data_IF_474373287193
#
_entry.id   IF_474373287193
#
_cell.length_a   1.000
_cell.length_b   1.000
_cell.length_c   1.000
_cell.angle_alpha   90.00
_cell.angle_beta   90.00
_cell.angle_gamma   90.00
#
_symmetry.space_group_name_H-M   'P 1'
#
loop_
_entity.id
_entity.type
_entity.pdbx_description
1 polymer ?
#
# COMPACT_ATOMS: atom_id res chain seq x y z
N UNK A 1 20.78 9.62 11.21
CA UNK A 1 21.45 9.16 10.00
C UNK A 1 20.17 8.66 9.30
N UNK A 2 19.28 9.52 8.67
CA UNK A 2 17.96 9.33 8.36
C UNK A 2 18.07 7.80 6.94
N UNK A 3 19.28 7.59 6.36
CA UNK A 3 19.33 6.56 5.51
C UNK A 3 18.98 4.94 6.07
N UNK A 4 18.72 5.23 7.37
CA UNK A 4 18.84 4.07 8.64
C UNK A 4 17.64 3.60 8.46
N UNK A 5 16.82 4.77 8.92
CA UNK A 5 15.17 4.76 8.79
C UNK A 5 14.30 4.62 7.32
N UNK A 6 15.54 4.63 6.39
CA UNK A 6 14.34 4.13 5.01
C UNK A 6 14.06 2.61 4.48
N UNK A 7 13.28 2.40 4.53
CA UNK A 7 12.45 0.31 4.37
C UNK A 7 12.04 0.54 2.83
N UNK A 8 12.75 -0.15 2.60
CA UNK A 8 12.23 -0.72 0.64
C UNK A 8 11.37 -1.93 0.74
N UNK A 9 9.63 -1.63 -0.19
CA UNK A 9 8.82 -2.40 -0.48
C UNK A 9 9.40 -3.36 -1.55
N UNK A 10 9.34 -4.49 -2.09
CA UNK A 10 9.38 -4.77 -3.39
C UNK A 10 7.69 -6.06 -3.48
N UNK A 11 7.24 -6.06 -4.40
CA UNK A 11 6.35 -6.85 -4.95
C UNK A 11 6.49 -7.83 -5.42
N UNK A 12 6.17 -8.69 -4.79
CA UNK A 12 5.90 -10.43 -5.50
C UNK A 12 5.49 -11.41 -5.02
N UNK A 13 4.78 -12.48 -5.47
CA UNK A 13 3.85 -13.51 -5.35
C UNK A 13 5.13 -14.63 -5.25
N UNK A 14 5.94 -14.83 -5.64
CA UNK A 14 7.22 -15.88 -5.92
C UNK A 14 7.74 -15.89 -4.73
N UNK A 15 8.04 -16.93 -3.58
CA UNK A 15 8.38 -17.37 -2.67
C UNK A 15 10.19 -17.80 -2.53
N UNK A 16 10.58 -17.49 -4.06
CA UNK A 16 12.25 -17.92 -4.15
C UNK A 16 12.30 -16.20 -4.64
N UNK A 17 12.14 -15.35 -5.18
CA UNK A 17 12.13 -13.91 -5.60
C UNK A 17 11.90 -13.32 -4.21
N UNK A 18 10.78 -13.52 -3.43
CA UNK A 18 10.71 -12.70 -1.70
C UNK A 18 11.87 -13.19 -1.07
N UNK A 19 12.43 -14.54 -0.63
CA UNK A 19 13.63 -14.74 -0.28
C UNK A 19 14.74 -14.16 -0.90
N UNK A 20 15.02 -13.70 -2.18
CA UNK A 20 16.34 -13.86 -2.69
C UNK A 20 16.59 -11.82 -2.43
N UNK A 21 15.48 -11.28 -2.60
CA UNK A 21 15.44 -9.75 -2.74
C UNK A 21 15.28 -9.22 -0.73
N UNK A 22 14.99 -10.34 0.12
CA UNK A 22 14.89 -9.65 1.19
C UNK A 22 16.66 -10.21 1.98
N UNK A 23 17.06 -11.12 1.40
CA UNK A 23 18.59 -11.20 1.46
C UNK A 23 19.37 -10.02 0.77
N UNK A 24 19.25 -9.79 0.08
CA UNK A 24 20.10 -8.67 -0.79
C UNK A 24 19.37 -7.30 -0.42
N UNK A 25 18.57 -7.08 1.01
CA UNK A 25 18.36 -5.69 1.72
C UNK A 25 16.76 -5.30 1.55
N UNK A 26 16.16 -5.77 0.93
CA UNK A 26 14.92 -5.48 0.75
C UNK A 26 14.14 -5.80 2.33
N UNK A 27 13.53 -5.12 2.76
CA UNK A 27 13.13 -5.04 4.14
C UNK A 27 11.57 -5.85 4.56
N UNK A 28 10.32 -5.88 3.56
CA UNK A 28 9.39 -5.56 3.28
C UNK A 28 8.85 -6.28 2.37
N UNK A 29 8.22 -7.36 2.13
CA UNK A 29 7.73 -8.13 0.77
C UNK A 29 6.54 -7.29 0.46
N UNK A 30 5.61 -7.53 -0.48
CA UNK A 30 4.53 -6.96 -0.77
C UNK A 30 3.38 -7.78 -1.90
N UNK A 31 2.48 -8.56 -1.10
CA UNK A 31 1.31 -8.81 -2.22
C UNK A 31 0.41 -8.54 -2.45
N UNK A 32 0.18 -8.37 -3.36
CA UNK A 32 -1.04 -7.55 -4.12
C UNK A 32 -2.54 -7.94 -4.73
N UNK A 33 -3.34 -8.50 -3.58
CA UNK A 33 -4.54 -8.86 -3.77
C UNK A 33 -5.66 -8.12 -4.32
N UNK A 34 -5.50 -6.80 -4.44
CA UNK A 34 -5.83 -5.95 -5.04
C UNK A 34 -6.81 -6.34 -6.62
N UNK A 35 -8.10 -6.67 -6.54
CA UNK A 35 -8.98 -6.79 -7.98
C UNK A 35 -9.72 -6.07 -8.15
N UNK A 36 -10.58 -5.60 -7.30
CA UNK A 36 -11.85 -4.24 -7.66
C UNK A 36 -11.72 -3.33 -8.22
N UNK A 37 -12.13 -2.82 -9.48
CA UNK A 37 -11.69 -1.72 -10.21
C UNK A 37 -10.79 -1.25 -10.90
N UNK A 38 -9.69 -2.31 -10.76
CA UNK A 38 -8.23 -2.31 -10.91
C UNK A 38 -8.03 -2.23 -12.67
N UNK A 39 -9.23 -2.98 -13.07
CA UNK A 39 -9.01 -3.20 -14.56
C UNK A 39 -9.72 -2.33 -15.22
N UNK A 40 -10.37 -1.35 -14.88
CA UNK A 40 -11.30 0.38 -15.51
C UNK A 40 -10.24 1.17 -15.37
N UNK A 41 -9.91 1.08 -13.58
CA UNK A 41 -8.96 2.24 -13.95
C UNK A 41 -7.46 2.53 -14.45
N UNK A 42 -6.68 1.34 -14.74
CA UNK A 42 -5.47 0.95 -15.45
C UNK A 42 -5.36 0.37 -16.44
N UNK A 43 -6.11 -0.65 -16.88
CA UNK A 43 -6.65 -1.57 -17.56
C UNK A 43 -5.81 -0.60 -19.21
N UNK A 44 -5.75 0.50 -19.55
CA UNK A 44 -5.55 1.37 -20.54
C UNK A 44 -3.87 1.64 -21.00
N UNK A 45 -3.30 1.61 -19.39
CA UNK A 45 -2.11 1.81 -18.90
C UNK A 45 -0.90 0.71 -19.05
N UNK A 46 0.14 0.84 -19.20
CA UNK A 46 1.27 -0.32 -18.99
C UNK A 46 1.80 -0.57 -17.49
N UNK A 47 0.66 -0.48 -16.97
CA UNK A 47 0.97 -0.85 -15.62
C UNK A 47 1.30 -2.20 -15.57
N UNK A 48 1.52 -2.69 -14.45
CA UNK A 48 2.05 -4.06 -13.59
C UNK A 48 0.24 -4.69 -13.16
N UNK A 49 -0.71 -5.52 -13.87
CA UNK A 49 -1.96 -5.78 -13.01
C UNK A 49 -1.27 -6.78 -12.28
N UNK A 50 -1.25 -6.88 -11.04
CA UNK A 50 -0.40 -8.47 -10.31
C UNK A 50 -1.65 -9.18 -10.27
N UNK A 51 -1.64 -10.28 -10.02
CA UNK A 51 -2.78 -11.44 -10.49
C UNK A 51 -2.20 -12.77 -9.14
N UNK A 52 -2.40 -11.87 -7.76
CA UNK A 52 -1.95 -12.53 -6.87
C UNK A 52 -2.63 -13.25 -5.90
N UNK A 53 -2.81 -14.41 -5.54
CA UNK A 53 -3.89 -14.80 -4.16
C UNK A 53 -3.69 -15.18 -2.96
N UNK A 54 -4.37 -15.65 -2.08
CA UNK A 54 -4.13 -15.80 -0.60
C UNK A 54 -3.37 -16.93 -0.18
N UNK A 55 -2.94 -17.75 -1.40
CA UNK A 55 -2.36 -18.72 -1.32
C UNK A 55 -0.65 -18.46 -1.49
N UNK A 56 -0.53 -17.45 -2.23
CA UNK A 56 0.62 -16.84 -2.38
C UNK A 56 0.97 -15.92 -1.24
N UNK A 57 0.56 -15.72 -0.15
CA UNK A 57 1.16 -15.00 1.06
C UNK A 57 1.04 -16.19 2.10
N UNK A 58 0.91 -16.94 2.38
CA UNK A 58 1.35 -18.54 2.46
C UNK A 58 2.80 -19.11 2.36
N UNK A 59 2.42 -18.84 0.60
CA UNK A 59 3.72 -19.30 0.49
C UNK A 59 5.01 -18.96 0.26
N UNK A 60 4.59 -17.42 0.47
CA UNK A 60 5.93 -16.25 0.77
C UNK A 60 6.06 -16.36 2.56
N UNK A 61 4.96 -16.41 3.12
CA UNK A 61 5.10 -16.47 4.31
C UNK A 61 6.22 -17.55 5.02
N UNK A 62 6.03 -18.86 4.40
CA UNK A 62 6.85 -19.86 4.58
C UNK A 62 8.39 -20.10 3.73
N UNK A 63 8.50 -18.88 3.24
CA UNK A 63 9.71 -19.24 2.45
C UNK A 63 10.65 -17.79 3.02
N UNK A 64 10.07 -16.73 4.24
CA UNK A 64 10.51 -15.82 4.81
C UNK A 64 9.88 -15.46 5.85
N UNK A 65 9.94 -16.33 6.97
CA UNK A 65 9.27 -16.15 8.08
C UNK A 65 9.60 -15.18 9.36
N UNK A 66 11.30 -14.82 8.84
CA UNK A 66 11.24 -13.95 9.46
C UNK A 66 11.06 -12.37 9.08
N UNK A 67 10.58 -12.29 8.03
CA UNK A 67 10.59 -10.79 7.48
C UNK A 67 8.72 -10.18 7.61
N UNK A 68 9.14 -9.13 6.97
CA UNK A 68 7.49 -8.09 7.10
C UNK A 68 6.96 -8.51 5.86
N UNK A 69 5.66 -9.35 5.84
CA UNK A 69 4.83 -9.68 4.70
C UNK A 69 3.62 -8.20 4.90
N UNK A 70 3.17 -7.24 3.86
CA UNK A 70 2.13 -6.40 3.40
C UNK A 70 1.42 -6.66 2.44
N UNK A 71 0.49 -6.94 2.49
CA UNK A 71 -0.64 -7.54 2.10
C UNK A 71 -1.98 -6.27 1.42
N UNK A 72 -2.04 -5.76 0.04
CA UNK A 72 -3.27 -5.22 -0.42
C UNK A 72 -4.32 -5.59 -0.56
N UNK A 73 -5.12 -5.70 0.24
CA UNK A 73 -6.47 -6.09 0.01
C UNK A 73 -7.49 -5.39 -1.18
N UNK A 74 -8.55 -5.82 -1.13
CA UNK A 74 -9.45 -4.78 -2.03
C UNK A 74 -9.90 -3.54 -1.40
N UNK A 75 -10.48 -2.45 -2.31
CA UNK A 75 -11.10 -1.63 -1.31
C UNK A 75 -12.54 -1.91 -0.28
N UNK A 76 -12.61 -1.10 0.63
CA UNK A 76 -13.49 -1.81 1.55
C UNK A 76 -14.79 -1.60 1.01
N UNK A 77 -15.41 -3.30 1.00
CA UNK A 77 -16.97 -4.04 0.53
C UNK A 77 -17.38 -4.89 1.92
N UNK A 78 -18.39 -5.44 0.98
CA UNK A 78 -19.59 -6.26 1.78
C UNK A 78 -18.77 -7.54 2.82
N UNK A 79 -18.21 -7.68 1.95
CA UNK A 79 -17.03 -8.74 2.20
C UNK A 79 -15.49 -9.19 3.01
N UNK A 80 -14.83 -7.89 3.60
CA UNK A 80 -13.83 -7.45 3.72
C UNK A 80 -13.57 -8.30 4.85
N UNK A 81 -14.41 -8.49 5.74
CA UNK A 81 -14.02 -9.10 6.57
C UNK A 81 -13.60 -10.26 6.52
N UNK A 82 -14.11 -11.37 5.62
CA UNK A 82 -13.34 -12.64 5.21
C UNK A 82 -12.10 -12.14 4.87
N UNK A 83 -11.66 -11.21 3.94
CA UNK A 83 -10.61 -11.27 3.46
C UNK A 83 -9.58 -10.85 4.69
N UNK A 84 -10.06 -9.84 5.55
CA UNK A 84 -9.20 -9.62 6.60
C UNK A 84 -8.50 -10.91 7.08
N UNK A 85 -9.69 -11.73 7.71
CA UNK A 85 -9.33 -12.68 8.11
C UNK A 85 -8.42 -13.71 7.10
N UNK A 86 -8.82 -13.82 6.51
CA UNK A 86 -8.15 -14.99 5.58
C UNK A 86 -6.33 -14.25 5.50
N UNK A 87 -6.21 -13.14 4.99
CA UNK A 87 -4.89 -12.59 4.81
C UNK A 87 -4.23 -12.75 6.35
N UNK A 88 -4.76 -12.37 7.34
CA UNK A 88 -3.83 -12.57 8.81
C UNK A 88 -3.97 -13.73 8.85
N UNK A 89 -4.49 -14.78 8.79
CA UNK A 89 -4.28 -16.09 8.89
C UNK A 89 -3.12 -17.26 8.15
N UNK A 90 -3.57 -16.23 6.76
CA UNK A 90 -2.49 -16.76 5.77
C UNK A 90 -0.59 -16.21 6.16
N UNK A 91 -0.90 -15.40 7.15
CA UNK A 91 0.52 -14.32 7.73
C UNK A 91 0.46 -13.20 7.48
N UNK A 92 -0.05 -12.22 6.85
CA UNK A 92 -0.45 -10.82 6.86
C UNK A 92 0.36 -10.46 8.04
N UNK A 93 1.39 -9.26 8.06
CA UNK A 93 1.80 -8.68 9.28
C UNK A 93 1.32 -7.12 9.25
N UNK A 94 0.88 -6.65 7.95
CA UNK A 94 0.53 -5.62 7.66
C UNK A 94 -0.92 -5.90 6.61
N UNK A 95 -1.72 -4.89 6.74
CA UNK A 95 -2.88 -5.10 5.72
C UNK A 95 -3.06 -3.70 4.84
N UNK A 96 -2.91 -3.46 3.62
CA UNK A 96 -3.53 -1.96 3.30
C UNK A 96 -4.37 -2.06 2.38
N UNK A 97 -5.29 -0.80 2.97
CA UNK A 97 -6.22 -0.25 2.46
C UNK A 97 -6.21 0.24 1.20
N UNK A 98 -6.58 0.16 0.18
CA UNK A 98 -6.53 0.93 -1.08
C UNK A 98 -8.08 2.07 -1.24
N UNK A 99 -8.01 2.47 -2.00
CA UNK A 99 -8.86 3.56 -2.61
C UNK A 99 -10.05 4.04 -1.57
N UNK A 100 -9.31 4.52 -0.35
CA UNK A 100 -10.36 5.08 0.72
C UNK A 100 -10.77 6.64 0.43
N UNK A 101 -11.66 7.05 0.62
CA UNK A 101 -12.40 8.37 0.28
C UNK A 101 -12.82 9.05 1.39
N UNK A 102 -13.16 8.25 2.69
CA UNK A 102 -13.66 8.96 3.59
C UNK A 102 -13.18 8.20 5.01
N UNK A 103 -13.26 9.13 6.14
CA UNK A 103 -12.76 8.94 7.58
C UNK A 103 -13.39 7.22 7.96
N UNK A 104 -14.81 7.29 7.93
CA UNK A 104 -15.58 6.41 8.25
C UNK A 104 -15.13 5.00 7.28
N UNK A 105 -14.88 4.93 6.11
CA UNK A 105 -13.94 3.82 5.78
C UNK A 105 -13.19 3.42 6.11
N UNK A 106 -11.79 3.97 6.75
CA UNK A 106 -11.15 3.90 7.52
C UNK A 106 -11.03 3.15 9.18
N UNK A 107 -12.13 4.21 9.91
CA UNK A 107 -12.62 3.54 10.77
C UNK A 107 -13.17 2.28 10.92
N UNK A 108 -14.05 2.02 9.66
CA UNK A 108 -14.98 0.50 9.54
C UNK A 108 -13.79 -0.31 9.13
N UNK A 109 -12.78 -0.25 8.52
CA UNK A 109 -11.77 -1.64 8.52
C UNK A 109 -10.94 -1.19 9.32
N UNK A 110 -10.27 -0.39 10.12
CA UNK A 110 -9.52 -0.38 11.42
C UNK A 110 -10.60 -1.22 12.42
N UNK A 111 -11.60 -1.16 12.20
CA UNK A 111 -12.31 -2.40 13.31
C UNK A 111 -12.90 -3.64 12.98
N UNK A 112 -12.28 -3.78 11.51
CA UNK A 112 -12.23 -5.51 10.64
C UNK A 112 -11.16 -5.88 11.68
N UNK A 113 -9.86 -5.03 11.02
CA UNK A 113 -8.30 -5.42 11.96
C UNK A 113 -8.45 -5.82 12.97
N UNK A 114 -8.99 -5.00 14.12
CA UNK A 114 -9.06 -5.02 15.79
C UNK A 114 -7.67 -5.35 16.25
N UNK A 115 -7.14 -4.10 15.82
CA UNK A 115 -5.31 -4.69 16.11
C UNK A 115 -4.36 -6.08 16.35
N UNK A 116 -5.09 -6.81 15.66
CA UNK A 116 -4.34 -7.88 15.13
C UNK A 116 -3.57 -8.11 14.31
N UNK A 117 -3.22 -6.83 13.39
CA UNK A 117 -2.21 -6.62 12.38
C UNK A 117 -1.87 -5.32 12.45
N UNK A 118 -0.94 -4.68 11.90
CA UNK A 118 -0.26 -3.30 11.59
C UNK A 118 -1.33 -3.21 10.28
N UNK A 119 -2.27 -1.84 9.91
CA UNK A 119 -3.16 -1.25 9.03
C UNK A 119 -1.96 -0.19 8.66
N UNK A 120 -1.76 -0.51 6.95
CA UNK A 120 -1.38 0.69 6.57
C UNK A 120 -2.15 1.29 5.11
N UNK A 121 -2.68 3.02 5.26
CA UNK A 121 -3.60 3.37 4.32
C UNK A 121 -2.64 3.52 3.42
N UNK A 122 -3.39 3.19 2.09
CA UNK A 122 -2.53 3.41 0.84
C UNK A 122 -3.54 5.20 0.21
N UNK A 123 -3.07 6.00 0.72
CA UNK A 123 -3.32 7.71 -0.24
C UNK A 123 -3.44 7.62 -1.29
N UNK A 124 -4.13 7.83 -2.22
CA UNK A 124 -3.96 7.56 -3.93
C UNK A 124 -5.56 8.00 -4.66
N UNK A 125 -6.33 8.73 -3.77
CA UNK A 125 -7.78 10.02 -4.31
C UNK A 125 -7.31 10.98 -3.29
N UNK A 126 -7.93 11.87 -4.59
CA UNK A 126 -8.08 13.45 -3.98
C UNK A 126 -8.79 13.95 -2.92
N UNK A 127 -9.65 12.89 -2.55
CA UNK A 127 -10.49 12.81 -1.26
C UNK A 127 -9.48 12.12 0.17
N UNK A 128 -8.73 11.05 -0.47
CA UNK A 128 -7.62 10.94 0.67
C UNK A 128 -6.84 11.44 1.41
N UNK A 129 -6.12 12.34 0.15
CA UNK A 129 -5.16 13.52 0.54
C UNK A 129 -5.62 14.76 1.13
N UNK A 130 -6.89 15.23 1.01
CA UNK A 130 -7.38 15.93 1.44
C UNK A 130 -7.92 15.93 3.42
N UNK A 131 -8.53 14.49 3.39
CA UNK A 131 -8.13 13.82 4.82
C UNK A 131 -6.60 13.66 5.41
N UNK A 132 -5.85 13.14 4.81
CA UNK A 132 -4.66 12.31 5.23
C UNK A 132 -4.06 13.06 6.62
N UNK A 133 -4.16 14.24 7.00
CA UNK A 133 -4.01 14.23 8.56
C UNK A 133 -5.02 14.05 9.33
N UNK A 134 -6.57 13.78 8.91
CA UNK A 134 -7.77 12.84 10.09
C UNK A 134 -7.35 11.55 9.88
N UNK A 135 -7.00 11.07 9.48
CA UNK A 135 -7.03 9.53 9.06
C UNK A 135 -5.53 9.18 9.63
N UNK A 136 -4.60 9.87 9.62
CA UNK A 136 -3.52 9.27 9.83
C UNK A 136 -3.48 9.85 11.41
N UNK A 137 -4.28 10.06 12.38
CA UNK A 137 -4.46 10.73 13.44
C UNK A 137 -5.34 9.54 14.08
N UNK A 138 -6.08 8.71 13.47
CA UNK A 138 -6.82 7.39 13.89
C UNK A 138 -6.02 6.57 14.47
N UNK A 139 -7.11 6.18 16.16
CA UNK A 139 -6.00 4.80 16.57
C UNK A 139 -6.92 3.82 15.70
N UNK A 140 -5.49 2.64 15.46
CA UNK A 140 -5.67 1.39 14.71
C UNK A 140 -4.82 1.91 13.42
N UNK A 141 -4.52 2.49 12.95
CA UNK A 141 -3.64 3.11 11.75
C UNK A 141 -2.67 3.78 12.27
N UNK A 142 -1.40 2.79 11.72
CA UNK A 142 0.05 2.84 11.83
C UNK A 142 0.91 3.03 11.16
N UNK A 143 0.68 3.43 9.96
CA UNK A 143 1.63 3.47 8.43
C UNK A 143 0.63 4.09 7.44
N UNK A 144 0.91 4.68 7.08
CA UNK A 144 0.57 5.31 5.18
C UNK A 144 1.75 5.20 4.36
N UNK A 145 0.88 5.37 3.10
CA UNK A 145 1.46 4.89 1.67
C UNK A 145 1.10 5.71 0.82
N UNK A 146 1.71 6.73 0.16
CA UNK A 146 1.26 8.20 -1.14
C UNK A 146 1.42 6.76 -2.34
N UNK A 147 0.32 6.58 -3.26
CA UNK A 147 0.14 6.13 -4.22
C UNK A 147 0.14 6.35 -5.46
N UNK A 148 1.34 6.99 -6.06
CA UNK A 148 1.56 7.99 -6.99
C UNK A 148 0.66 7.80 -8.56
N UNK A 149 0.68 6.50 -8.90
CA UNK A 149 0.27 6.36 -9.86
C UNK A 149 -1.97 6.76 -10.09
N UNK A 150 -2.28 5.92 -9.03
CA UNK A 150 -3.84 5.92 -8.90
C UNK A 150 -4.03 7.55 -8.31
N UNK A 151 -3.39 8.27 -7.44
CA UNK A 151 -3.60 9.75 -6.86
C UNK A 151 -3.07 10.72 -8.38
N UNK A 152 -2.39 10.43 -9.33
CA UNK A 152 -2.40 11.40 -10.61
C UNK A 152 -3.43 11.02 -11.11
N UNK A 153 -4.00 10.14 -11.40
CA UNK A 153 -5.38 9.64 -12.10
C UNK A 153 -6.91 10.34 -11.28
N UNK A 154 -6.52 10.05 -10.00
CA UNK A 154 -7.68 10.89 -9.64
C UNK A 154 -7.85 12.80 -9.55
N UNK A 155 -6.49 13.05 -9.69
CA UNK A 155 -6.20 14.02 -9.97
C UNK A 155 -6.84 15.11 -10.92
N UNK A 156 -6.37 14.07 -12.52
CA UNK A 156 -6.55 14.17 -14.00
C UNK A 156 -5.06 15.08 -14.46
N UNK A 157 -4.23 14.47 -13.69
CA UNK A 157 -2.46 14.70 -14.40
C UNK A 157 -1.96 13.30 -15.31
N UNK A 158 -1.22 14.25 -16.27
CA UNK A 158 -0.83 13.33 -17.36
C UNK A 158 0.19 12.68 -16.75
N UNK A 159 1.06 13.03 -16.07
CA UNK A 159 1.85 12.07 -14.99
C UNK A 159 2.30 11.86 -13.62
N UNK A 160 2.47 10.63 -13.53
CA UNK A 160 2.62 10.07 -12.16
C UNK A 160 3.43 10.95 -11.02
N UNK A 161 4.33 11.42 -11.19
CA UNK A 161 5.30 12.27 -10.55
C UNK A 161 5.12 13.67 -10.76
N UNK A 162 3.99 14.47 -11.48
CA UNK A 162 3.50 16.33 -10.93
C UNK A 162 2.69 15.76 -9.82
N UNK A 163 3.02 15.32 -8.88
CA UNK A 163 2.09 15.62 -7.30
C UNK A 163 3.21 16.24 -7.07
N UNK A 164 4.73 15.61 -7.05
CA UNK A 164 5.86 15.98 -6.40
C UNK A 164 6.01 17.49 -7.01
N UNK A 165 6.22 17.64 -8.20
CA UNK A 165 5.95 19.15 -8.93
C UNK A 165 5.01 20.21 -8.31
N UNK A 166 3.86 19.78 -8.17
CA UNK A 166 2.93 20.60 -7.34
C UNK A 166 2.85 20.76 -6.53
N UNK A 167 4.09 20.49 -5.29
CA UNK A 167 4.47 19.87 -3.93
C UNK A 167 3.29 19.53 -2.83
N UNK A 168 2.55 18.60 -3.71
CA UNK A 168 1.23 17.94 -3.13
C UNK A 168 1.92 16.89 -1.93
N UNK A 169 2.70 16.20 -2.55
CA UNK A 169 3.39 15.00 -1.72
C UNK A 169 4.42 16.09 -0.77
N UNK A 170 4.91 16.91 -0.51
CA UNK A 170 5.66 17.54 0.61
C UNK A 170 4.52 18.02 1.25
N UNK A 171 3.16 18.35 0.85
CA UNK A 171 2.10 19.34 1.83
C UNK A 171 1.60 17.86 2.55
N UNK A 172 1.42 16.78 1.74
CA UNK A 172 1.19 15.40 2.48
C UNK A 172 2.24 14.63 3.35
N UNK A 173 3.19 14.92 3.15
CA UNK A 173 4.81 14.45 4.17
C UNK A 173 4.93 15.25 5.34
N UNK A 174 4.40 16.90 5.12
CA UNK A 174 4.46 17.75 6.52
C UNK A 174 3.40 17.33 7.63
N UNK A 175 2.10 17.03 6.96
CA UNK A 175 1.28 16.84 7.76
C UNK A 175 1.23 15.43 8.79
N UNK A 176 1.59 14.08 8.12
CA UNK A 176 2.01 13.37 8.15
C UNK A 176 3.37 13.37 9.30
N UNK A 177 4.09 14.04 9.52
CA UNK A 177 5.19 14.16 10.03
C UNK A 177 4.51 14.84 11.52
N UNK A 178 4.02 15.66 11.65
CA UNK A 178 3.58 16.71 12.56
C UNK A 178 2.54 15.88 13.61
N UNK A 179 1.66 14.87 12.66
CA UNK A 179 1.41 13.64 13.77
C UNK A 179 2.30 12.59 14.13
N UNK A 180 3.62 12.54 13.36
CA UNK A 180 4.10 11.47 13.91
C UNK A 180 4.45 10.12 13.11
N UNK A 181 3.54 9.88 12.24
CA UNK A 181 3.19 8.43 11.69
C UNK A 181 4.50 8.52 10.43
N UNK A 182 4.56 7.04 10.68
CA UNK A 182 5.26 6.93 9.41
C UNK A 182 4.99 6.98 7.73
N UNK A 183 5.54 7.16 7.19
CA UNK A 183 4.85 7.16 5.51
C UNK A 183 6.05 6.77 4.20
N UNK A 184 5.33 6.04 3.88
CA UNK A 184 6.20 5.78 2.29
C UNK A 184 5.90 6.28 0.83
N UNK A 185 6.05 6.27 -0.05
CA UNK A 185 5.87 6.67 -1.37
C UNK A 185 6.16 5.46 -2.44
N UNK A 186 5.23 4.88 -3.42
CA UNK A 186 5.07 4.08 -4.35
C UNK A 186 4.85 4.75 -5.95
N UNK A 187 4.85 3.62 -6.68
CA UNK A 187 4.61 4.14 -7.99
C UNK A 187 5.86 4.52 -8.62
N UNK A 188 6.51 3.50 -8.68
CA UNK A 188 8.10 3.45 -9.21
C UNK A 188 8.06 2.72 -10.99
N UNK A 189 8.28 3.18 -11.55
CA UNK A 189 7.93 2.56 -13.41
C UNK A 189 8.93 1.26 -12.94
N UNK A 190 8.71 0.08 -14.38
CA UNK A 190 9.41 -0.65 -14.62
C UNK A 190 10.91 -0.17 -15.33
N UNK A 191 11.89 -0.69 -14.78
CA UNK A 191 13.43 -0.67 -15.23
C UNK A 191 13.75 -0.66 -16.88
N UNK A 192 12.75 -1.76 -17.58
CA UNK A 192 12.86 -1.38 -18.68
C UNK A 192 11.66 -0.30 -19.61
N UNK A 193 11.01 0.19 -19.07
CA UNK A 193 10.21 1.21 -19.62
C UNK A 193 10.46 2.67 -19.35
N UNK A 194 12.06 3.02 -19.01
CA UNK A 194 11.95 4.75 -18.74
C UNK A 194 11.10 5.30 -17.79
N UNK A 195 11.49 6.18 -17.33
CA UNK A 195 10.95 7.03 -16.40
C UNK A 195 10.47 8.70 -17.44
N UNK A 196 10.61 8.16 -18.69
CA UNK A 196 10.65 9.38 -19.99
C UNK A 196 9.85 8.69 -21.07
#
# INVERSE_FOLDING_TARGET
DWIQTLRFFFITNSPELARFVTDNGVDRIFVDLELMGKVERQGHLSTVISRHDIWDVEAVRKAIPDKEIMVRLNPNHGASNEEVDAAIEAGADILMLPMFRTVAEVEEFAKLIAGRCRLCLLVETADAMEIVHEVASLEGVDELHIGLNDLSLDLGLDFMFEPFALGLVDEMARKLRAVGKPFGIGGLARSDEGLL
#
